data_IF_273986076679
#
_entry.id   IF_273986076679
#
_cell.length_a   1.000
_cell.length_b   1.000
_cell.length_c   1.000
_cell.angle_alpha   90.00
_cell.angle_beta   90.00
_cell.angle_gamma   90.00
#
_symmetry.space_group_name_H-M   'P 1'
#
loop_
_entity.id
_entity.type
_entity.pdbx_description
1 polymer ?
#
# COMPACT_ATOMS: atom_id res chain seq x y z
N UNK A 1 -7.38 -18.75 -7.80
CA UNK A 1 -6.88 -17.91 -8.67
C UNK A 1 -5.73 -16.93 -7.24
N UNK A 2 -4.97 -15.93 -7.93
CA UNK A 2 -3.52 -16.02 -6.39
C UNK A 2 -4.10 -14.55 -6.26
N UNK A 3 -3.82 -13.90 -4.96
CA UNK A 3 -4.53 -12.33 -4.62
C UNK A 3 -3.62 -11.89 -3.54
N UNK A 4 -3.75 -10.75 -4.26
CA UNK A 4 -1.99 -9.72 -3.75
C UNK A 4 -2.79 -8.34 -2.50
N UNK A 5 -2.53 -8.33 -1.65
CA UNK A 5 -2.55 -6.87 -0.58
C UNK A 5 -1.99 -5.66 -0.80
N UNK A 6 -2.26 -4.77 -1.42
CA UNK A 6 -1.05 -3.65 -1.45
C UNK A 6 -1.43 -2.51 -0.11
N UNK A 7 0.08 -2.65 0.54
CA UNK A 7 0.47 -1.66 1.45
C UNK A 7 0.92 -0.22 1.31
N UNK A 8 0.25 0.80 1.51
CA UNK A 8 0.79 2.10 1.19
C UNK A 8 1.23 3.02 1.89
N UNK A 9 2.57 3.46 2.38
CA UNK A 9 3.22 3.96 3.19
C UNK A 9 3.57 5.18 3.27
N UNK A 10 3.21 5.91 3.84
CA UNK A 10 3.59 7.56 4.16
C UNK A 10 2.98 8.39 2.61
N UNK A 11 3.67 9.68 2.75
CA UNK A 11 2.81 10.51 2.10
C UNK A 11 2.94 10.00 0.18
N UNK A 12 4.03 9.45 -0.21
CA UNK A 12 4.75 9.39 -1.26
C UNK A 12 3.93 8.12 -1.65
N UNK A 13 4.07 6.55 -0.91
CA UNK A 13 3.56 5.82 -1.11
C UNK A 13 2.12 5.44 -1.38
N UNK A 14 1.07 6.60 -0.83
CA UNK A 14 -0.05 7.04 -0.74
C UNK A 14 -0.15 7.91 -2.32
N UNK A 15 0.29 8.17 -2.27
CA UNK A 15 0.50 9.35 -4.12
C UNK A 15 0.30 8.37 -5.03
N UNK A 16 1.64 7.72 -4.94
CA UNK A 16 1.79 6.66 -6.32
C UNK A 16 1.04 5.39 -6.30
N UNK A 17 0.61 5.03 -4.85
CA UNK A 17 -0.62 4.21 -4.94
C UNK A 17 -2.15 4.48 -5.70
N UNK A 18 -2.43 5.70 -5.55
CA UNK A 18 -3.73 6.42 -6.13
C UNK A 18 -3.24 6.20 -7.22
N UNK A 19 -2.30 6.41 -8.54
CA UNK A 19 -1.86 6.58 -9.00
C UNK A 19 -2.26 5.12 -9.98
N UNK A 20 -1.20 4.29 -9.12
CA UNK A 20 -1.79 2.62 -9.31
C UNK A 20 -3.23 2.21 -9.68
N UNK A 21 -3.84 3.13 -8.39
CA UNK A 21 -5.46 2.29 -8.36
C UNK A 21 -6.37 2.83 -9.93
N UNK A 22 -5.94 4.35 -9.67
CA UNK A 22 -6.54 4.66 -11.33
C UNK A 22 -6.51 4.27 -12.14
N UNK A 23 -5.24 3.96 -12.33
CA UNK A 23 -4.64 2.73 -14.03
C UNK A 23 -5.18 1.76 -13.64
N UNK A 24 -5.35 0.98 -12.91
CA UNK A 24 -6.00 -0.45 -12.56
C UNK A 24 -7.17 -0.51 -12.92
N UNK A 25 -7.81 0.34 -12.51
CA UNK A 25 -9.43 0.55 -12.46
C UNK A 25 -9.80 0.45 -14.29
N UNK A 26 -8.91 1.62 -14.42
CA UNK A 26 -9.08 2.37 -16.08
C UNK A 26 -8.58 1.23 -16.78
N UNK A 27 -7.60 0.34 -17.06
CA UNK A 27 -7.15 -0.94 -17.55
C UNK A 27 -8.40 -2.21 -17.07
N UNK A 28 -8.51 -2.18 -16.31
CA UNK A 28 -9.96 -2.90 -15.88
C UNK A 28 -11.38 -3.07 -16.75
N UNK A 29 -11.23 -1.40 -16.83
CA UNK A 29 -12.66 -1.18 -17.27
C UNK A 29 -12.51 -1.04 -18.86
N UNK A 30 -11.26 -0.68 -19.45
CA UNK A 30 -11.06 -0.88 -20.77
C UNK A 30 -10.93 -2.37 -21.46
N UNK A 31 -11.10 -3.51 -20.92
CA UNK A 31 -11.04 -4.75 -21.17
C UNK A 31 -12.61 -5.32 -20.67
N UNK A 32 -13.14 -4.92 -19.27
CA UNK A 32 -14.05 -5.69 -18.72
C UNK A 32 -15.34 -4.91 -19.18
N UNK A 33 -15.80 -4.44 -20.84
CA UNK A 33 -17.06 -3.58 -20.74
C UNK A 33 -18.36 -3.79 -20.68
N UNK A 34 -18.54 -5.63 -19.83
CA UNK A 34 -19.92 -5.90 -19.42
C UNK A 34 -19.98 -5.78 -17.94
N UNK A 35 -18.81 -5.25 -16.76
CA UNK A 35 -18.74 -5.00 -15.93
C UNK A 35 -19.25 -6.30 -14.90
N UNK A 36 -18.73 -7.19 -15.55
CA UNK A 36 -18.56 -8.36 -14.80
C UNK A 36 -17.16 -8.41 -13.81
N UNK A 37 -17.75 -8.97 -12.22
CA UNK A 37 -16.72 -9.56 -11.39
C UNK A 37 -15.90 -11.16 -11.70
N UNK A 38 -15.14 -10.74 -12.53
CA UNK A 38 -13.86 -11.98 -12.98
C UNK A 38 -12.42 -12.07 -11.80
N UNK A 39 -12.10 -13.08 -12.59
CA UNK A 39 -10.92 -13.50 -11.80
C UNK A 39 -10.04 -12.19 -11.48
N UNK A 40 -9.42 -12.34 -12.81
CA UNK A 40 -8.50 -11.25 -13.14
C UNK A 40 -8.79 -9.62 -12.07
N UNK A 41 -9.90 -9.56 -12.29
CA UNK A 41 -10.19 -8.14 -11.30
C UNK A 41 -10.13 -8.49 -9.65
N UNK A 42 -10.82 -9.59 -9.29
CA UNK A 42 -10.46 -10.58 -8.25
C UNK A 42 -9.08 -10.69 -7.30
N UNK A 43 -7.63 -10.27 -8.58
CA UNK A 43 -6.62 -10.74 -7.84
C UNK A 43 -6.51 -9.07 -6.94
N UNK A 44 -6.73 -7.85 -7.34
CA UNK A 44 -6.82 -7.19 -6.50
C UNK A 44 -7.48 -5.98 -5.71
N UNK A 45 -8.86 -6.66 -6.12
CA UNK A 45 -10.23 -5.77 -5.56
C UNK A 45 -10.96 -7.26 -5.32
N UNK A 46 -12.17 -6.74 -4.48
CA UNK A 46 -12.86 -7.28 -3.61
C UNK A 46 -14.76 -6.93 -4.38
N UNK A 47 -15.44 -7.64 -4.59
CA UNK A 47 -16.58 -6.99 -4.82
C UNK A 47 -17.41 -7.31 -3.67
N UNK A 48 -17.83 -6.29 -3.18
CA UNK A 48 -18.94 -6.43 -2.23
C UNK A 48 -20.06 -5.45 -2.33
N UNK A 49 -21.22 -6.62 -2.36
CA UNK A 49 -22.54 -5.93 -2.26
C UNK A 49 -23.26 -5.88 -1.32
N UNK A 50 -23.39 -4.41 -1.34
CA UNK A 50 -24.21 -3.74 -0.40
C UNK A 50 -25.19 -4.20 -0.04
N UNK A 51 -26.39 -5.12 -0.56
CA UNK A 51 -27.38 -5.14 -0.38
C UNK A 51 -27.22 -6.35 0.59
N UNK A 52 -26.51 -7.42 0.54
CA UNK A 52 -26.23 -8.55 1.50
C UNK A 52 -25.11 -8.28 2.68
N UNK A 53 -25.82 -7.98 3.69
CA UNK A 53 -25.42 -7.74 5.58
C UNK A 53 -25.70 -8.88 5.86
N UNK A 54 -24.27 -10.01 5.49
CA UNK A 54 -24.31 -11.30 5.64
C UNK A 54 -23.25 -12.19 5.82
N UNK A 55 -22.45 -12.36 6.17
CA UNK A 55 -21.26 -13.13 6.40
C UNK A 55 -21.47 -14.28 5.69
N UNK A 56 -20.55 -14.72 4.69
CA UNK A 56 -20.37 -15.56 3.71
C UNK A 56 -19.66 -15.74 2.83
N UNK A 57 -18.57 -15.86 2.89
CA UNK A 57 -17.76 -17.32 2.10
C UNK A 57 -17.49 -16.95 0.37
N UNK A 58 -18.15 -16.45 -0.43
CA UNK A 58 -18.04 -16.65 -1.70
C UNK A 58 -18.01 -15.39 -2.57
N UNK A 59 -17.34 -15.56 -3.52
CA UNK A 59 -17.27 -14.54 -4.58
C UNK A 59 -19.02 -13.98 -5.28
N UNK A 60 -18.76 -13.31 -5.23
CA UNK A 60 -20.47 -13.06 -6.08
C UNK A 60 -19.73 -12.46 -7.27
N UNK A 61 -20.09 -14.45 -8.10
CA UNK A 61 -19.76 -14.10 -9.78
C UNK A 61 -20.67 -13.77 -10.37
N UNK A 62 -20.63 -12.40 -10.49
CA UNK A 62 -21.90 -11.55 -11.36
C UNK A 62 -21.50 -10.12 -11.48
N UNK A 63 -22.43 -9.08 -11.87
CA UNK A 63 -22.27 -7.58 -12.15
C UNK A 63 -21.10 -7.13 -10.65
N UNK A 64 -20.43 -6.08 -11.38
CA UNK A 64 -20.16 -5.33 -10.13
C UNK A 64 -20.60 -4.62 -9.59
N UNK A 65 -21.17 -4.16 -8.58
CA UNK A 65 -21.78 -3.89 -7.57
C UNK A 65 -20.98 -2.37 -7.05
N UNK A 66 -19.70 -2.60 -5.99
CA UNK A 66 -18.67 -1.95 -5.63
C UNK A 66 -17.56 -2.68 -5.18
N UNK A 67 -16.69 -2.54 -5.56
CA UNK A 67 -15.54 -2.50 -5.89
C UNK A 67 -14.54 -1.94 -4.67
N UNK A 68 -14.57 -2.44 -3.90
CA UNK A 68 -13.09 -2.22 -2.91
C UNK A 68 -11.85 -2.77 -3.25
N UNK A 69 -10.60 -2.24 -3.31
CA UNK A 69 -9.54 -2.56 -3.51
C UNK A 69 -8.69 -3.41 -2.32
N UNK A 70 -8.38 -4.11 -2.65
CA UNK A 70 -7.05 -4.77 -1.10
C UNK A 70 -6.14 -4.17 -0.87
N UNK A 71 -6.38 -3.20 -0.31
CA UNK A 71 -5.44 -2.23 -0.09
C UNK A 71 -5.27 -1.53 1.71
N UNK A 72 -4.18 -1.51 2.04
CA UNK A 72 -4.09 -0.86 3.30
C UNK A 72 -3.47 0.57 3.20
N UNK A 73 -3.81 1.65 3.65
CA UNK A 73 -3.28 2.79 3.64
C UNK A 73 -2.65 3.55 5.00
N UNK A 74 -1.44 3.63 5.20
CA UNK A 74 -0.52 3.93 6.36
C UNK A 74 0.20 5.23 6.36
N UNK A 75 -0.23 6.37 6.98
CA UNK A 75 -0.03 7.67 6.80
C UNK A 75 0.14 7.95 8.10
N UNK A 76 1.24 8.70 8.97
CA UNK A 76 1.16 9.73 10.06
C UNK A 76 0.73 11.09 9.87
N UNK A 77 0.60 11.26 8.73
CA UNK A 77 0.01 12.71 8.60
C UNK A 77 -1.41 12.39 7.72
N UNK A 78 -2.29 13.20 8.03
CA UNK A 78 -3.57 13.23 7.32
C UNK A 78 -3.91 13.58 6.18
N UNK A 79 -2.80 14.50 5.59
CA UNK A 79 -3.35 15.49 4.40
C UNK A 79 -3.95 14.59 3.49
N UNK A 80 -2.35 13.69 2.44
CA UNK A 80 -2.71 12.97 1.39
C UNK A 80 -3.94 11.80 1.30
N UNK A 81 -4.40 11.42 2.64
CA UNK A 81 -5.58 10.24 2.89
C UNK A 81 -6.45 10.64 2.55
N UNK A 82 -6.70 12.26 3.12
CA UNK A 82 -7.86 13.25 3.10
C UNK A 82 -8.29 13.63 1.83
N UNK A 83 -7.25 13.73 0.86
CA UNK A 83 -7.07 14.22 -0.17
C UNK A 83 -8.08 13.29 -0.99
N UNK A 84 -7.39 11.69 -0.85
CA UNK A 84 -8.17 10.49 -1.15
C UNK A 84 -9.10 10.14 -1.07
N UNK A 85 -9.75 10.60 -0.38
CA UNK A 85 -10.69 10.36 0.40
C UNK A 85 -12.30 11.14 0.38
N UNK A 86 -11.56 12.79 -0.20
CA UNK A 86 -12.05 13.82 -1.16
C UNK A 86 -12.06 13.71 -2.55
N UNK A 87 -11.50 12.79 -2.80
CA UNK A 87 -11.38 12.38 -4.56
C UNK A 87 -11.85 11.13 -5.35
N UNK A 88 -11.94 11.04 -6.65
CA UNK A 88 -12.34 10.48 -7.12
C UNK A 88 -12.69 8.31 -6.73
N UNK A 89 -11.57 8.45 -6.35
CA UNK A 89 -11.19 7.07 -5.54
C UNK A 89 -11.65 6.33 -3.93
N UNK A 90 -12.49 7.68 -3.49
CA UNK A 90 -13.18 7.44 -2.31
C UNK A 90 -13.75 6.01 -2.33
N UNK A 91 -14.81 5.61 -2.83
CA UNK A 91 -15.81 4.61 -2.82
C UNK A 91 -14.75 3.61 -3.19
N UNK A 92 -13.44 3.62 -3.80
CA UNK A 92 -13.06 2.34 -3.86
C UNK A 92 -12.16 1.71 -3.13
N UNK A 93 -11.01 2.90 -2.10
CA UNK A 93 -10.88 2.65 -0.42
C UNK A 93 -12.18 1.91 0.39
N UNK A 94 -11.42 1.32 1.60
CA UNK A 94 -12.16 0.96 2.04
C UNK A 94 -11.86 1.82 3.56
N UNK A 95 -12.70 2.65 4.04
CA UNK A 95 -12.27 3.28 5.09
C UNK A 95 -11.63 2.75 6.54
N UNK A 96 -11.80 1.18 6.58
CA UNK A 96 -11.56 0.51 7.93
C UNK A 96 -10.35 0.00 7.45
N UNK A 97 -9.73 0.33 6.34
CA UNK A 97 -8.36 0.00 6.14
C UNK A 97 -7.27 1.18 5.81
N UNK A 98 -7.40 1.96 6.73
CA UNK A 98 -6.40 3.31 6.62
C UNK A 98 -5.91 3.18 7.93
N UNK A 99 -4.68 3.52 8.84
CA UNK A 99 -4.16 3.67 9.92
C UNK A 99 -3.79 5.49 8.78
N UNK A 100 -4.05 6.80 10.19
CA UNK A 100 -3.88 7.97 10.01
C UNK A 100 -3.31 8.64 11.46
N UNK A 101 -2.59 9.08 11.68
CA UNK A 101 -2.26 10.51 12.85
C UNK A 101 -2.06 11.70 12.36
N UNK A 102 -2.05 12.30 13.55
CA UNK A 102 -1.83 13.96 12.86
C UNK A 102 0.14 14.31 13.19
N UNK A 103 0.78 12.92 14.18
CA UNK A 103 2.00 12.65 14.45
C UNK A 103 3.02 12.50 13.58
N UNK A 104 3.41 13.59 11.91
CA UNK A 104 4.22 13.58 11.66
C UNK A 104 6.03 12.54 12.04
N UNK A 105 6.12 12.20 11.08
CA UNK A 105 7.92 11.19 11.69
C UNK A 105 8.85 12.32 11.69
N UNK A 106 8.36 13.44 10.71
CA UNK A 106 9.77 14.68 10.77
C UNK A 106 11.09 13.99 10.12
N UNK A 107 10.40 13.37 9.23
CA UNK A 107 12.05 12.85 8.13
C UNK A 107 12.60 12.15 8.75
N UNK A 108 12.80 11.27 9.76
CA UNK A 108 13.17 10.66 10.37
C UNK A 108 12.70 8.93 10.79
N UNK A 109 14.04 8.54 9.95
CA UNK A 109 13.54 6.65 10.28
C UNK A 109 13.34 6.09 11.10
N UNK A 110 14.61 6.71 12.25
CA UNK A 110 14.12 6.15 14.17
C UNK A 110 12.57 6.53 14.59
N UNK A 111 11.96 7.03 14.22
CA UNK A 111 10.92 7.90 14.36
C UNK A 111 9.36 6.92 14.30
N UNK A 112 9.50 6.87 12.60
CA UNK A 112 8.91 5.96 12.08
C UNK A 112 9.42 4.52 12.01
N UNK A 113 10.18 3.98 12.27
CA UNK A 113 10.87 2.28 12.54
C UNK A 113 10.34 2.22 14.06
N UNK A 114 11.29 3.01 15.33
CA UNK A 114 11.22 2.93 16.84
C UNK A 114 10.27 2.68 17.46
N UNK A 115 9.20 4.23 16.91
CA UNK A 115 8.40 4.75 18.17
C UNK A 115 7.20 4.65 17.34
N UNK A 116 7.01 4.61 16.00
CA UNK A 116 5.53 4.66 15.66
C UNK A 116 5.27 3.47 15.05
N UNK A 117 6.40 2.38 14.70
CA UNK A 117 6.72 0.93 14.15
C UNK A 117 5.83 0.09 15.59
N UNK A 118 6.65 0.50 16.39
CA UNK A 118 6.04 -0.08 17.65
C UNK A 118 4.38 0.64 18.69
N UNK A 119 4.14 1.96 18.11
CA UNK A 119 3.12 1.82 18.83
C UNK A 119 2.17 1.83 18.10
N UNK A 120 1.62 1.41 16.56
CA UNK A 120 0.92 1.03 15.38
C UNK A 120 0.83 -0.22 14.97
N UNK A 121 1.82 -0.90 15.77
CA UNK A 121 1.99 -2.22 15.62
C UNK A 121 1.26 -3.63 15.34
N UNK A 122 0.01 -3.06 16.63
CA UNK A 122 -1.02 -4.01 16.86
C UNK A 122 -2.30 -3.93 15.68
N UNK A 123 -2.33 -1.90 15.57
CA UNK A 123 -3.26 -1.48 14.50
C UNK A 123 -3.47 -1.94 13.60
N UNK A 124 -1.97 -1.72 12.68
CA UNK A 124 -1.62 -2.26 11.44
C UNK A 124 -1.45 -3.55 11.12
N UNK A 125 -1.48 -4.84 12.30
CA UNK A 125 -1.54 -6.61 12.57
C UNK A 125 -2.66 -7.14 11.73
N UNK A 126 -3.66 -5.70 12.77
CA UNK A 126 -5.53 -6.17 12.80
C UNK A 126 -6.06 -5.56 11.48
N UNK A 127 -5.33 -4.52 10.81
CA UNK A 127 -5.64 -3.96 8.67
C UNK A 127 -5.06 -5.39 8.33
N UNK A 128 -3.69 -5.26 7.99
CA UNK A 128 -3.33 -6.70 7.49
C UNK A 128 -4.10 -7.69 8.02
N UNK A 129 -4.19 -8.63 8.57
CA UNK A 129 -4.79 -9.63 9.11
C UNK A 129 -6.73 -9.79 8.47
N UNK A 130 -7.49 -8.29 8.65
CA UNK A 130 -8.62 -8.24 8.08
C UNK A 130 -8.55 -8.42 6.37
N UNK A 131 -7.26 -7.89 5.94
CA UNK A 131 -6.81 -7.82 4.47
C UNK A 131 -6.78 -9.45 4.08
N UNK A 132 -6.08 -9.71 4.65
CA UNK A 132 -5.58 -11.36 4.18
C UNK A 132 -6.65 -12.06 4.38
N UNK A 133 -7.77 -11.91 5.73
CA UNK A 133 -9.42 -12.56 5.35
C UNK A 133 -9.95 -12.66 4.61
N UNK A 134 -10.16 -11.42 4.05
CA UNK A 134 -10.94 -11.10 2.48
C UNK A 134 -10.45 -12.21 1.24
N UNK A 135 -8.61 -12.45 1.59
CA UNK A 135 -8.40 -13.45 0.15
C UNK A 135 -8.83 -14.84 0.57
N UNK A 136 -9.18 -15.47 -0.62
CA UNK A 136 -9.46 -17.15 -0.37
C UNK A 136 -8.03 -17.97 -0.71
N UNK A 137 -6.70 -16.84 -1.49
CA UNK A 137 -5.33 -17.41 -1.60
C UNK A 137 -4.99 -16.14 -1.64
N UNK A 138 -4.48 -15.53 -0.80
CA UNK A 138 -3.10 -14.31 -0.47
C UNK A 138 -1.86 -15.14 -0.72
N UNK A 139 -1.16 -14.90 -2.08
CA UNK A 139 0.31 -15.00 -2.27
C UNK A 139 1.01 -14.24 -1.98
N UNK A 140 1.16 -12.17 -2.11
CA UNK A 140 2.01 -11.77 -1.75
C UNK A 140 1.17 -10.34 -1.05
N UNK A 141 2.19 -9.39 -0.47
CA UNK A 141 2.08 -8.00 -0.26
C UNK A 141 3.20 -7.38 -0.89
N UNK A 142 2.06 -6.24 -1.66
CA UNK A 142 2.57 -5.45 -2.38
C UNK A 142 3.18 -4.12 -1.35
N UNK A 143 4.66 -3.87 -1.18
CA UNK A 143 4.86 -2.79 -0.35
C UNK A 143 5.32 -1.78 -1.14
N UNK A 144 4.23 -0.64 -1.03
CA UNK A 144 4.63 0.82 -2.04
C UNK A 144 5.37 1.96 -0.71
N UNK A 145 6.51 2.11 -0.78
CA UNK A 145 6.78 3.57 0.28
C UNK A 145 8.33 4.05 -0.43
N UNK A 146 8.21 5.21 0.21
CA UNK A 146 10.08 5.92 0.30
C UNK A 146 11.09 5.86 1.11
N UNK A 147 11.87 5.84 0.16
CA UNK A 147 13.40 5.73 0.90
C UNK A 147 13.72 6.95 1.25
N UNK A 148 13.27 7.98 1.46
CA UNK A 148 13.88 9.43 1.66
C UNK A 148 13.03 9.86 2.86
N UNK A 149 12.09 9.57 2.76
CA UNK A 149 10.46 10.19 4.07
C UNK A 149 10.38 9.88 5.37
N UNK A 150 10.58 9.83 6.57
CA UNK A 150 10.77 9.53 7.90
C UNK A 150 9.85 8.48 8.02
N UNK A 151 8.39 8.59 7.54
CA UNK A 151 7.36 7.54 7.69
C UNK A 151 7.52 6.38 6.22
N UNK A 152 7.97 6.65 5.64
CA UNK A 152 7.98 6.14 4.22
C UNK A 152 8.65 5.03 4.68
N UNK A 153 10.45 5.41 5.07
CA UNK A 153 11.54 4.44 5.41
C UNK A 153 11.55 4.03 6.35
N UNK A 154 11.12 4.35 7.52
CA UNK A 154 11.17 3.66 9.00
C UNK A 154 9.86 3.10 9.05
N UNK A 155 8.82 3.50 9.14
CA UNK A 155 7.44 2.83 8.99
C UNK A 155 7.29 1.70 7.71
N UNK A 156 7.32 1.86 7.13
CA UNK A 156 7.47 1.10 5.75
C UNK A 156 8.43 0.07 5.73
N UNK A 157 9.51 -0.12 6.17
CA UNK A 157 10.49 -1.35 6.59
C UNK A 157 9.98 -2.20 7.72
N UNK A 158 9.76 -1.12 8.46
CA UNK A 158 9.19 -1.95 10.05
C UNK A 158 7.94 -2.75 9.53
N UNK A 159 7.24 -2.35 8.58
CA UNK A 159 5.94 -3.73 8.17
C UNK A 159 6.74 -4.81 7.93
N UNK A 160 7.57 -5.00 7.00
CA UNK A 160 8.81 -5.92 6.54
C UNK A 160 8.60 -6.83 7.39
N UNK A 161 9.48 -6.73 8.71
CA UNK A 161 9.69 -7.57 10.00
C UNK A 161 7.99 -7.80 10.52
N UNK A 162 7.30 -6.86 10.93
CA UNK A 162 5.81 -7.38 10.97
C UNK A 162 4.87 -8.72 10.06
N UNK A 163 5.36 -8.46 8.22
CA UNK A 163 4.51 -9.46 7.38
C UNK A 163 5.29 -10.60 7.83
N UNK A 164 6.70 -10.61 7.95
CA UNK A 164 8.07 -11.44 8.00
C UNK A 164 7.16 -12.57 9.26
N UNK A 165 6.93 -12.14 10.42
CA UNK A 165 6.57 -12.74 11.35
C UNK A 165 5.44 -12.95 11.95
N UNK A 166 4.39 -12.45 11.20
CA UNK A 166 3.02 -12.69 11.23
C UNK A 166 2.81 -13.81 9.68
N UNK A 167 3.17 -13.44 8.67
CA UNK A 167 2.91 -14.33 7.45
C UNK A 167 4.25 -14.74 6.72
N UNK A 168 5.04 -15.55 7.24
CA UNK A 168 6.03 -16.10 6.90
C UNK A 168 6.45 -16.63 5.30
N UNK A 169 5.36 -17.37 4.69
CA UNK A 169 4.86 -18.20 3.96
C UNK A 169 4.38 -17.19 2.26
N UNK A 170 3.98 -16.35 2.65
CA UNK A 170 3.38 -14.84 2.04
C UNK A 170 4.76 -14.16 1.03
N UNK A 171 4.75 -14.18 0.48
CA UNK A 171 5.46 -12.99 -0.30
C UNK A 171 5.72 -11.76 0.06
N UNK A 172 6.77 -10.86 0.02
CA UNK A 172 6.95 -9.79 0.42
C UNK A 172 7.73 -9.21 -0.91
N UNK A 173 7.48 -8.37 -1.76
CA UNK A 173 7.63 -7.17 -2.74
C UNK A 173 7.14 -6.10 -2.84
N UNK A 174 8.45 -5.26 -2.43
CA UNK A 174 8.66 -3.67 -2.44
C UNK A 174 9.24 -2.90 -3.16
N UNK A 175 8.24 -2.27 -3.56
CA UNK A 175 8.10 -1.13 -4.56
C UNK A 175 9.03 0.15 -3.91
N UNK A 176 10.19 0.40 -3.75
CA UNK A 176 10.63 1.34 -3.15
C UNK A 176 11.86 2.71 -3.82
N UNK A 177 10.99 3.94 -3.88
CA UNK A 177 10.93 5.03 -4.24
C UNK A 177 12.21 5.71 -3.41
N UNK A 178 13.47 6.09 -4.14
CA UNK A 178 14.34 6.75 -4.13
C UNK A 178 14.61 7.91 -3.94
N UNK A 179 15.06 8.57 -3.00
CA UNK A 179 15.52 9.76 -3.28
C UNK A 179 16.70 10.13 -4.39
N UNK A 180 15.87 11.51 -4.82
CA UNK A 180 16.89 12.43 -5.69
C UNK A 180 17.53 12.82 -5.49
N UNK A 181 18.72 13.37 -6.25
CA UNK A 181 20.07 14.21 -5.47
C UNK A 181 20.11 15.88 -5.23
N UNK A 182 18.34 16.01 -5.77
CA UNK A 182 17.61 17.34 -5.51
C UNK A 182 16.60 17.24 -4.58
N UNK A 183 16.45 16.62 -3.40
CA UNK A 183 15.34 16.25 -2.72
C UNK A 183 15.74 17.20 -1.70
N UNK A 184 14.51 18.12 -1.11
CA UNK A 184 14.55 18.61 -0.20
C UNK A 184 15.08 18.22 1.29
N UNK A 185 14.76 17.07 1.60
CA UNK A 185 14.77 16.38 2.63
C UNK A 185 16.18 15.96 2.69
N UNK A 186 17.49 16.87 3.77
CA UNK A 186 18.74 16.87 3.60
C UNK A 186 19.11 14.93 4.89
N UNK A 187 18.36 14.68 5.56
CA UNK A 187 17.98 13.26 6.04
C UNK A 187 17.61 11.83 5.52
N UNK A 188 17.60 12.35 4.10
CA UNK A 188 16.89 11.12 3.18
C UNK A 188 18.30 10.18 3.42
N UNK A 189 19.62 10.32 2.74
CA UNK A 189 20.48 9.72 2.94
C UNK A 189 20.65 8.70 3.68
N UNK A 190 20.84 9.32 5.41
CA UNK A 190 20.42 8.14 6.53
C UNK A 190 19.68 7.66 6.73
N UNK A 191 18.19 7.87 6.50
CA UNK A 191 16.85 7.12 6.10
C UNK A 191 17.21 6.01 5.25
N UNK A 192 17.64 6.31 3.77
CA UNK A 192 17.88 5.65 3.20
C UNK A 192 18.56 4.00 3.21
N UNK A 193 19.57 4.29 3.95
CA UNK A 193 20.79 3.39 4.15
C UNK A 193 20.21 2.35 5.46
N UNK A 194 19.14 3.26 6.35
CA UNK A 194 18.81 2.26 7.71
C UNK A 194 17.84 1.74 6.92
N UNK A 195 16.83 2.14 5.95
CA UNK A 195 15.74 1.66 5.39
C UNK A 195 16.49 0.27 4.72
N UNK A 196 17.41 0.43 3.99
CA UNK A 196 17.69 -0.72 2.84
C UNK A 196 18.23 -1.81 3.76
N UNK A 197 19.00 -1.78 4.84
CA UNK A 197 19.41 -2.56 5.54
C UNK A 197 18.01 -3.73 6.23
N UNK A 198 16.97 -3.01 6.43
CA UNK A 198 15.81 -3.97 6.53
C UNK A 198 15.26 -4.31 5.50
N UNK A 199 15.30 -3.57 4.63
CA UNK A 199 15.13 -4.29 3.19
C UNK A 199 15.48 -5.71 2.86
N UNK A 200 16.96 -5.60 2.46
CA UNK A 200 18.04 -6.84 2.61
C UNK A 200 17.40 -7.93 3.94
N UNK A 201 16.90 -7.65 4.66
CA UNK A 201 16.75 -8.77 5.35
C UNK A 201 15.77 -9.39 5.72
N UNK A 202 14.71 -8.30 5.11
CA UNK A 202 13.21 -8.87 5.33
C UNK A 202 12.58 -8.56 4.25
N UNK A 203 12.55 -8.34 2.65
CA UNK A 203 12.14 -8.25 1.80
C UNK A 203 12.48 -9.64 0.92
N UNK A 204 11.34 -9.76 0.00
CA UNK A 204 11.58 -11.05 -1.04
C UNK A 204 12.20 -10.59 -2.61
N UNK A 205 11.93 -9.59 -2.95
CA UNK A 205 11.93 -9.03 -3.95
C UNK A 205 11.64 -7.36 -4.23
N UNK A 206 12.85 -6.02 -4.49
CA UNK A 206 12.79 -4.96 -4.15
C UNK A 206 12.58 -4.46 -5.46
N UNK A 207 11.91 -3.56 -5.98
CA UNK A 207 11.57 -2.76 -6.90
C UNK A 207 12.09 -1.44 -6.84
N UNK A 208 13.39 -1.01 -7.15
CA UNK A 208 13.97 0.17 -6.73
C UNK A 208 13.48 1.14 -8.23
N UNK A 209 12.66 2.13 -7.65
CA UNK A 209 11.70 3.55 -8.82
C UNK A 209 12.92 4.14 -8.03
N UNK A 210 13.44 5.21 -9.60
CA UNK A 210 14.91 6.39 -9.27
C UNK A 210 13.87 7.74 -9.56
N UNK A 211 13.36 8.39 -8.51
CA UNK A 211 12.68 10.20 -9.40
C UNK A 211 13.38 10.21 -10.16
N UNK A 212 14.57 10.60 -10.22
CA UNK A 212 15.44 11.35 -11.47
C UNK A 212 14.94 11.02 -12.75
N UNK A 213 15.19 10.01 -12.99
CA UNK A 213 14.57 8.90 -14.55
C UNK A 213 13.33 8.77 -14.82
N UNK A 214 12.07 9.00 -13.28
CA UNK A 214 10.93 9.33 -14.15
C UNK A 214 10.88 11.12 -14.28
N UNK A 215 11.28 11.23 -13.58
CA UNK A 215 11.79 13.08 -14.42
C UNK A 215 12.04 12.82 -15.65
N UNK A 216 12.87 12.56 -16.46
CA UNK A 216 13.75 12.71 -17.21
C UNK A 216 13.21 11.97 -18.79
N UNK A 217 12.20 10.78 -18.26
CA UNK A 217 10.88 10.40 -18.90
C UNK A 217 10.04 10.92 -19.14
N UNK A 218 9.82 12.18 -18.61
CA UNK A 218 8.37 13.17 -19.06
C UNK A 218 8.95 14.21 -19.53
N UNK A 219 10.11 15.01 -19.23
CA UNK A 219 11.00 15.95 -20.23
C UNK A 219 11.47 15.25 -21.51
N UNK A 220 11.32 14.41 -21.78
CA UNK A 220 12.13 13.65 -23.20
C UNK A 220 10.61 14.00 -24.14
#
# INVERSE_FOLDING_TARGET
>A
MTQSVVVQVGQCGNQIGCCFWDLALREHAAVNQKGIYDEAISSFFRNVDTRVAGDGGSIPKGKICSLKARAVLIDMEEGVVNEILQGPLRDVFDSKQLITDISGSGNNWAVGHKVFGSLYQEQILEKLRKSAEHCDCLQCFFIIHSMGGGTGSGLGTFLLKVLEDEFPEVYRFVTSIYPSGEDDVITSPYNSILAMKELNEHADCVLPIDNQNAMHVHSS
#
